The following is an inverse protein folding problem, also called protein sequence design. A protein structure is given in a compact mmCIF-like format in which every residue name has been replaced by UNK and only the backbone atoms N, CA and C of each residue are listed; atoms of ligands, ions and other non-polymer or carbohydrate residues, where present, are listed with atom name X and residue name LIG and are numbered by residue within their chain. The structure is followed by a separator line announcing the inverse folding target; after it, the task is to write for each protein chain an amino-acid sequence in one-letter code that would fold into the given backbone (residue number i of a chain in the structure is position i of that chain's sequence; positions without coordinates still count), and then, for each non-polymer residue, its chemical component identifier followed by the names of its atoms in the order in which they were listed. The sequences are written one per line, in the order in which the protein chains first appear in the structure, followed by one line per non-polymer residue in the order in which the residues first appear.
data_IF_456811060379
#
_entry.id   IF_456811060379
#
_cell.length_a   1.000
_cell.length_b   1.000
_cell.length_c   1.000
_cell.angle_alpha   90.00
_cell.angle_beta   90.00
_cell.angle_gamma   90.00
#
_symmetry.space_group_name_H-M   'P 1'
#
loop_
_entity.id
_entity.type
_entity.pdbx_description
1 polymer ?
#
# COMPACT_ATOMS: atom_id res chain seq x y z
N UNK A 1 0.35 8.34 14.13
CA UNK A 1 -0.78 8.29 13.49
C UNK A 1 -0.65 9.22 12.32
N UNK A 2 -0.65 8.64 11.11
CA UNK A 2 0.03 9.35 9.64
C UNK A 2 -1.45 10.21 9.42
N UNK A 3 -1.32 11.37 9.56
CA UNK A 3 -3.04 12.00 8.99
C UNK A 3 -2.45 13.20 7.62
N UNK A 4 -1.69 12.59 6.97
CA UNK A 4 -2.00 12.97 5.80
C UNK A 4 -3.41 13.11 4.55
N UNK A 5 -3.54 13.96 3.51
CA UNK A 5 -4.67 13.31 2.68
C UNK A 5 -3.84 12.94 1.68
N UNK A 6 -3.87 11.87 0.84
CA UNK A 6 -3.22 11.35 -0.37
C UNK A 6 -3.51 12.28 -0.93
N UNK A 7 -3.01 12.51 -2.21
CA UNK A 7 -3.20 12.84 -3.67
C UNK A 7 -3.84 12.11 -4.39
N UNK A 8 -2.95 10.42 -4.30
CA UNK A 8 -4.04 9.64 -4.77
C UNK A 8 -3.57 8.35 -3.91
N UNK A 9 -4.49 7.40 -4.54
CA UNK A 9 -4.49 6.11 -4.14
C UNK A 9 -4.39 4.90 -4.93
N UNK A 10 -3.80 4.03 -5.16
CA UNK A 10 -3.01 3.69 -6.02
C UNK A 10 -3.83 1.81 -6.14
N UNK A 11 -4.96 1.16 -6.72
CA UNK A 11 -4.82 -0.18 -6.53
C UNK A 11 -3.64 -1.10 -6.51
N UNK A 12 -3.37 -2.18 -5.27
CA UNK A 12 -2.19 -2.85 -5.68
C UNK A 12 -2.93 -3.99 -4.68
N UNK A 13 -4.20 -4.71 -5.06
CA UNK A 13 -4.80 -6.20 -4.95
C UNK A 13 -3.96 -7.64 -5.40
N UNK A 14 -3.47 -6.71 -6.59
CA UNK A 14 -2.68 -8.09 -7.11
C UNK A 14 -1.56 -8.08 -6.83
N UNK A 15 -0.76 -7.08 -6.34
CA UNK A 15 0.90 -6.88 -5.97
C UNK A 15 0.70 -7.36 -4.51
N UNK A 16 0.24 -7.45 -3.93
CA UNK A 16 -0.15 -6.84 -2.39
C UNK A 16 0.81 -8.43 -1.48
N UNK A 17 0.67 -9.51 -2.30
CA UNK A 17 1.92 -10.78 -2.15
C UNK A 17 3.30 -10.24 -2.46
N UNK A 18 3.39 -9.91 -3.74
CA UNK A 18 4.66 -9.77 -4.06
C UNK A 18 5.46 -8.66 -2.99
N UNK A 19 4.54 -7.48 -2.82
CA UNK A 19 4.63 -6.62 -1.56
C UNK A 19 5.64 -6.74 -0.51
N UNK A 20 4.70 -8.22 0.10
CA UNK A 20 5.00 -8.92 1.30
C UNK A 20 6.29 -9.65 1.06
N UNK A 21 6.46 -10.12 0.01
CA UNK A 21 7.81 -11.32 0.28
C UNK A 21 9.14 -10.24 0.19
N UNK A 22 8.77 -8.96 -1.03
CA UNK A 22 10.12 -8.08 -1.11
C UNK A 22 10.45 -7.55 0.44
N UNK A 23 9.10 -7.43 1.54
CA UNK A 23 9.54 -6.75 2.68
C UNK A 23 10.03 -8.20 3.33
N UNK A 24 9.81 -9.13 3.64
CA UNK A 24 10.53 -10.19 3.66
C UNK A 24 11.86 -10.48 3.63
N UNK A 25 12.14 -10.08 2.75
CA UNK A 25 13.93 -10.12 2.36
C UNK A 25 14.75 -9.69 3.13
N UNK A 26 14.41 -8.59 3.77
CA UNK A 26 14.93 -7.41 4.94
C UNK A 26 15.54 -8.13 5.86
N UNK A 27 16.16 -9.25 5.83
CA UNK A 27 16.59 -10.10 7.38
C UNK A 27 16.98 -9.09 8.21
N UNK A 28 17.81 -8.20 7.61
CA UNK A 28 18.81 -7.60 9.25
C UNK A 28 17.82 -6.33 9.49
N UNK A 29 16.35 -6.55 10.06
CA UNK A 29 15.34 -5.75 9.82
C UNK A 29 14.30 -6.11 10.83
N UNK A 30 14.29 -7.99 10.63
CA UNK A 30 12.78 -8.38 10.67
C UNK A 30 13.57 -9.55 11.57
N UNK A 31 14.90 -10.14 11.46
CA UNK A 31 15.63 -11.15 11.46
C UNK A 31 15.27 -12.46 10.51
N UNK A 32 15.51 -13.64 11.32
CA UNK A 32 15.45 -14.51 10.67
C UNK A 32 14.04 -15.48 10.00
N UNK A 33 13.35 -15.34 10.84
CA UNK A 33 12.21 -15.24 11.06
C UNK A 33 10.80 -14.31 11.16
N UNK A 34 10.66 -13.55 9.95
CA UNK A 34 9.56 -12.39 10.14
C UNK A 34 8.83 -12.42 10.05
N UNK A 35 8.22 -13.97 10.64
CA UNK A 35 6.76 -14.59 10.71
C UNK A 35 6.16 -13.92 12.26
N UNK A 36 5.52 -13.21 12.68
CA UNK A 36 4.66 -12.69 13.50
C UNK A 36 5.03 -11.07 13.76
N UNK A 37 6.37 -10.73 12.98
CA UNK A 37 6.22 -8.87 13.19
C UNK A 37 5.02 -8.38 12.55
N UNK A 38 5.00 -7.62 13.92
CA UNK A 38 3.26 -6.80 14.05
C UNK A 38 3.33 -6.00 12.96
N UNK A 39 4.58 -5.45 12.39
CA UNK A 39 4.88 -5.09 10.81
C UNK A 39 4.17 -5.41 9.63
N UNK A 40 3.78 -6.98 9.56
CA UNK A 40 3.47 -7.20 8.73
C UNK A 40 2.02 -7.34 8.49
N UNK A 41 1.50 -7.00 10.10
CA UNK A 41 0.01 -7.32 9.88
C UNK A 41 -0.66 -5.75 10.20
N UNK A 42 0.22 -4.89 10.37
CA UNK A 42 0.25 -3.34 10.15
C UNK A 42 0.44 -2.84 8.33
N UNK A 43 1.13 -3.34 8.14
CA UNK A 43 1.10 -3.29 6.09
C UNK A 43 -0.19 -3.93 5.61
N UNK A 44 -0.36 -4.92 6.32
CA UNK A 44 -1.81 -5.36 5.51
C UNK A 44 -2.91 -4.83 6.35
N UNK A 45 -3.07 -4.21 7.50
CA UNK A 45 -4.48 -3.26 7.97
C UNK A 45 -4.20 -2.05 6.87
N UNK A 46 -3.05 -1.55 6.29
CA UNK A 46 -3.31 -0.16 6.35
C UNK A 46 -3.67 -0.31 4.76
N UNK A 47 -2.81 -1.12 3.92
CA UNK A 47 -3.11 -1.10 2.19
C UNK A 47 -5.06 -1.41 2.45
N UNK A 48 -5.36 -2.09 3.45
CA UNK A 48 -7.09 -2.83 3.47
C UNK A 48 -7.70 -1.69 3.50
N UNK A 49 -7.07 -0.43 4.39
CA UNK A 49 -7.97 0.81 4.69
C UNK A 49 -7.90 1.30 3.54
N UNK A 50 -6.94 1.39 3.21
CA UNK A 50 -6.82 2.24 1.78
C UNK A 50 -7.87 2.04 0.08
N UNK A 51 -8.03 0.76 0.66
CA UNK A 51 -8.29 -0.44 -0.33
C UNK A 51 -9.72 -0.10 -0.37
N UNK A 52 -10.45 0.01 0.87
CA UNK A 52 -11.71 -0.07 1.18
C UNK A 52 -12.16 1.48 0.99
N UNK A 53 -11.42 2.16 0.37
CA UNK A 53 -11.87 3.56 0.32
C UNK A 53 -12.06 3.72 -0.82
N UNK A 54 -11.51 2.99 -2.19
CA UNK A 54 -11.78 3.06 -3.35
C UNK A 54 -12.29 1.98 -3.87
N UNK A 55 -12.96 0.90 -2.99
CA UNK A 55 -13.51 -0.38 -3.24
C UNK A 55 -12.88 -1.44 -3.94
N UNK A 56 -11.55 -1.16 -3.55
CA UNK A 56 -10.44 -2.55 -3.99
C UNK A 56 -10.04 -3.37 -2.33
N UNK A 57 -9.40 -4.81 -2.80
CA UNK A 57 -8.72 -5.45 -1.12
C UNK A 57 -7.71 -4.33 -1.17
N UNK A 58 -6.53 -4.22 -1.87
CA UNK A 58 -5.94 -3.16 -1.20
C UNK A 58 -5.23 -2.46 -2.16
N UNK A 59 -4.83 -1.13 -1.11
CA UNK A 59 -4.52 0.65 -1.78
C UNK A 59 -3.23 1.11 -1.24
N UNK A 60 -2.58 1.70 -1.94
CA UNK A 60 -1.07 2.58 -1.27
C UNK A 60 -1.56 3.92 -1.33
N UNK A 61 -1.48 4.79 -0.65
CA UNK A 61 -1.66 6.06 -0.64
C UNK A 61 -0.29 6.49 -1.42
N UNK A 62 -0.35 8.02 -2.34
CA UNK A 62 0.66 8.36 -2.33
C UNK A 62 0.62 10.15 -2.69
N UNK A 63 1.56 10.70 -1.73
CA UNK A 63 1.57 11.87 -2.02
C UNK A 63 2.50 12.65 -3.32
N UNK A 64 1.91 13.93 -3.75
CA UNK A 64 2.41 14.45 -5.05
C UNK A 64 2.16 16.06 -4.74
N UNK A 65 3.45 16.59 -4.99
CA UNK A 65 3.23 18.47 -4.70
C UNK A 65 2.82 18.71 -5.61
N UNK A 66 3.19 18.26 -6.79
CA UNK A 66 2.93 18.80 -8.57
C UNK A 66 1.40 18.10 -9.07
N UNK A 67 0.96 18.64 -9.57
CA UNK A 67 -0.28 18.31 -10.66
C UNK A 67 -0.07 16.74 -11.10
N UNK A 68 -1.36 16.03 -10.94
CA UNK A 68 -1.29 14.52 -11.29
C UNK A 68 -1.85 15.00 -12.88
N UNK A 69 -0.76 14.63 -13.77
CA UNK A 69 -1.57 14.30 -15.01
C UNK A 69 -2.57 12.82 -15.31
N UNK A 70 -3.81 12.99 -15.95
CA UNK A 70 -4.02 11.75 -15.96
C UNK A 70 -4.54 11.46 -17.72
N UNK A 71 -4.16 10.53 -18.35
CA UNK A 71 -4.52 10.32 -19.74
C UNK A 71 -6.08 10.08 -20.69
N UNK A 72 -6.56 9.25 -19.32
CA UNK A 72 -8.18 8.82 -19.72
C UNK A 72 -9.14 9.24 -18.60
N UNK A 73 -9.77 9.41 -18.73
CA UNK A 73 -10.92 9.51 -17.62
C UNK A 73 -11.19 8.12 -17.42
N UNK A 74 -11.04 7.31 -18.44
CA UNK A 74 -11.56 5.66 -17.53
C UNK A 74 -10.25 5.13 -16.18
N UNK A 75 -9.11 5.89 -16.20
CA UNK A 75 -8.39 5.60 -15.24
C UNK A 75 -8.84 6.30 -13.76
N UNK A 76 -10.02 6.62 -14.23
CA UNK A 76 -11.00 7.50 -12.49
C UNK A 76 -11.65 6.12 -12.43
N UNK A 77 -11.83 5.41 -10.89
CA UNK A 77 -12.58 4.45 -10.11
C UNK A 77 -13.64 4.72 -9.86
#
# INVERSE_FOLDING_TARGET
RICFKPSFVMDISNEMEMKIEAIRCYESQFGPSPEGHQIFEWILNTNRYWGNLIGKEFAEPFICREEIGIKDIEALL
#
